data_IF_066713188875
#
_entry.id   IF_066713188875
#
_cell.length_a   1.000
_cell.length_b   1.000
_cell.length_c   1.000
_cell.angle_alpha   90.00
_cell.angle_beta   90.00
_cell.angle_gamma   90.00
#
_symmetry.space_group_name_H-M   'P 1'
#
loop_
_entity.id
_entity.type
_entity.pdbx_description
1 polymer ?
#
# COMPACT_ATOMS: atom_id res chain seq x y z
N UNK A 1 6.96 38.33 7.86
CA UNK A 1 7.72 37.61 8.72
C UNK A 1 8.56 36.51 8.02
N UNK A 2 9.77 36.68 7.82
CA UNK A 2 10.45 35.34 6.99
C UNK A 2 11.03 34.01 8.34
N UNK A 3 10.45 33.49 8.41
CA UNK A 3 11.11 32.09 9.67
C UNK A 3 11.91 31.50 8.61
N UNK A 4 13.06 31.47 9.32
CA UNK A 4 14.46 30.87 9.19
C UNK A 4 14.05 29.17 8.62
N UNK A 5 14.59 29.20 7.52
CA UNK A 5 14.31 27.38 7.32
C UNK A 5 14.95 26.54 8.06
N UNK A 6 16.37 27.32 8.81
CA UNK A 6 17.11 26.67 9.88
C UNK A 6 16.44 26.23 10.99
N UNK A 7 15.39 26.67 11.26
CA UNK A 7 14.57 26.74 13.02
C UNK A 7 13.61 26.26 12.33
N UNK A 8 12.64 25.83 11.25
CA UNK A 8 11.82 24.79 10.21
C UNK A 8 12.69 23.19 10.62
N UNK A 9 14.08 22.87 10.19
CA UNK A 9 14.91 21.60 10.20
C UNK A 9 15.03 21.27 11.86
N UNK A 10 15.34 22.49 12.69
CA UNK A 10 15.55 21.61 14.10
C UNK A 10 14.37 21.71 14.62
N UNK A 11 13.61 22.35 14.54
CA UNK A 11 11.89 21.77 15.22
C UNK A 11 11.84 20.60 15.02
N UNK A 12 11.79 20.18 13.46
CA UNK A 12 11.73 19.19 12.97
C UNK A 12 12.44 17.97 13.47
N UNK A 13 13.46 18.29 13.90
CA UNK A 13 14.72 17.34 14.28
C UNK A 13 14.66 16.70 16.01
N UNK A 14 14.39 18.12 16.85
CA UNK A 14 13.72 17.90 18.17
C UNK A 14 12.17 16.62 18.41
N UNK A 15 11.51 17.21 17.35
CA UNK A 15 10.37 16.26 17.41
C UNK A 15 10.82 14.99 16.69
N UNK A 16 11.81 14.79 16.23
CA UNK A 16 11.52 13.50 15.45
C UNK A 16 12.93 12.71 16.38
N UNK A 17 13.34 13.44 17.44
CA UNK A 17 14.20 12.98 18.42
C UNK A 17 13.33 12.79 19.76
N UNK A 18 12.20 13.75 20.26
CA UNK A 18 11.39 13.49 21.14
C UNK A 18 10.22 11.98 21.02
N UNK A 19 10.37 12.15 19.72
CA UNK A 19 9.12 11.03 19.27
C UNK A 19 10.31 9.56 19.04
N UNK A 20 12.12 9.51 19.14
CA UNK A 20 12.16 8.53 18.99
C UNK A 20 12.33 7.87 20.66
N UNK A 21 11.99 8.78 21.23
CA UNK A 21 12.37 7.97 22.64
C UNK A 21 11.20 7.27 23.39
N UNK A 22 9.88 7.25 22.65
CA UNK A 22 8.58 6.00 22.78
C UNK A 22 8.89 4.84 22.45
N UNK A 23 8.41 4.11 23.71
CA UNK A 23 8.03 2.74 23.42
C UNK A 23 8.22 2.01 21.62
N UNK A 24 8.73 1.43 20.91
CA UNK A 24 8.93 1.14 19.47
C UNK A 24 7.34 0.38 19.94
N UNK A 25 6.42 1.16 19.02
CA UNK A 25 5.19 0.98 18.14
C UNK A 25 5.70 -0.23 16.92
N UNK A 26 4.63 -0.87 17.07
CA UNK A 26 4.40 -1.58 15.36
C UNK A 26 4.27 -0.89 14.28
N UNK A 27 4.19 0.46 14.60
CA UNK A 27 3.93 1.36 13.08
C UNK A 27 5.09 2.03 12.71
N UNK A 28 6.19 2.45 13.94
CA UNK A 28 7.38 2.63 13.78
C UNK A 28 7.82 1.51 13.11
N UNK A 29 8.51 0.28 13.16
CA UNK A 29 8.83 -0.46 13.11
C UNK A 29 8.65 -0.96 11.52
N UNK A 30 7.20 -0.27 11.12
CA UNK A 30 7.07 -0.71 9.53
C UNK A 30 7.22 0.57 8.52
N UNK A 31 7.34 2.20 9.23
CA UNK A 31 7.80 2.93 8.78
C UNK A 31 9.64 2.98 8.61
N UNK A 32 10.22 2.41 9.40
CA UNK A 32 11.69 2.59 9.09
C UNK A 32 11.66 1.00 8.00
N UNK A 33 11.26 -0.13 8.58
CA UNK A 33 11.20 -1.02 7.30
C UNK A 33 10.95 -0.66 5.67
N UNK A 34 9.49 -0.09 5.41
CA UNK A 34 8.62 0.44 4.26
C UNK A 34 10.14 1.36 3.89
N UNK A 35 10.57 1.95 4.27
CA UNK A 35 11.94 3.74 4.25
C UNK A 35 13.09 2.68 3.70
N UNK A 36 13.91 1.87 4.25
CA UNK A 36 15.09 1.44 5.03
C UNK A 36 15.53 0.37 4.30
N UNK A 37 14.60 -0.56 4.39
CA UNK A 37 14.64 -1.96 3.71
C UNK A 37 14.60 -2.02 2.21
N UNK A 38 14.09 -1.62 1.00
CA UNK A 38 14.40 -1.60 -0.32
C UNK A 38 15.82 -0.64 -0.51
N UNK A 39 16.44 0.39 0.27
CA UNK A 39 17.65 0.93 0.18
C UNK A 39 18.97 0.14 0.77
N UNK A 40 18.63 -0.94 1.73
CA UNK A 40 19.12 -1.76 2.23
C UNK A 40 19.60 -2.97 1.19
N UNK A 41 18.53 -3.38 0.46
CA UNK A 41 18.28 -4.62 -0.77
C UNK A 41 19.05 -3.93 -1.95
N UNK A 42 18.72 -2.58 -1.98
CA UNK A 42 19.91 -1.97 -3.17
C UNK A 42 21.51 -2.10 -2.78
N UNK A 43 21.62 -1.62 -1.42
CA UNK A 43 23.49 -1.73 -1.12
C UNK A 43 23.70 -3.12 -0.51
N UNK A 44 22.94 -4.09 -0.22
CA UNK A 44 23.16 -5.46 -0.32
C UNK A 44 23.08 -6.17 -1.97
N UNK A 45 22.54 -5.73 -2.81
CA UNK A 45 22.84 -6.03 -4.23
C UNK A 45 24.26 -5.18 -4.67
N UNK A 46 24.55 -4.27 -3.88
CA UNK A 46 26.04 -4.09 -4.52
C UNK A 46 27.01 -4.34 -4.07
N UNK A 47 26.75 -5.01 -2.70
CA UNK A 47 27.48 -5.27 -1.73
C UNK A 47 28.09 -7.03 -1.73
N UNK A 48 26.99 -7.66 -2.90
CA UNK A 48 27.28 -9.25 -2.76
C UNK A 48 28.25 -9.46 -4.40
N UNK A 49 28.56 -8.26 -4.78
CA UNK A 49 29.69 -8.06 -5.64
C UNK A 49 30.86 -8.73 -5.44
N UNK A 50 31.81 -10.01 -5.58
CA UNK A 50 32.77 -9.56 -4.64
C UNK A 50 34.26 -8.64 -5.01
N UNK A 51 34.37 -8.23 -4.17
CA UNK A 51 35.03 -7.22 -4.10
C UNK A 51 36.88 -6.40 -5.17
N UNK A 52 36.80 -8.12 -5.66
CA UNK A 52 38.45 -8.42 -5.72
C UNK A 52 38.65 -7.91 -6.91
N UNK A 53 38.39 -6.60 -8.03
CA UNK A 53 38.79 -6.39 -8.93
C UNK A 53 38.66 -5.06 -9.46
N UNK A 54 38.02 -4.10 -8.45
CA UNK A 54 37.30 -2.79 -9.15
C UNK A 54 37.82 -1.21 -8.11
N UNK A 55 39.22 -1.83 -8.39
CA UNK A 55 40.00 -0.44 -6.86
C UNK A 55 40.40 1.00 -8.02
N UNK A 56 40.52 0.67 -9.16
CA UNK A 56 40.88 1.45 -10.59
C UNK A 56 39.63 2.07 -11.28
N UNK A 57 39.34 2.93 -11.21
CA UNK A 57 38.93 4.27 -12.24
C UNK A 57 37.60 3.84 -12.51
N UNK A 58 36.62 4.48 -11.87
CA UNK A 58 35.46 5.33 -12.42
C UNK A 58 34.34 5.52 -11.41
N UNK A 59 33.80 6.70 -11.51
CA UNK A 59 33.14 7.69 -10.36
C UNK A 59 32.39 7.32 -9.49
N UNK A 60 32.18 8.14 -7.90
CA UNK A 60 31.47 7.33 -6.87
C UNK A 60 29.97 7.56 -6.73
N UNK A 61 29.33 8.08 -7.44
CA UNK A 61 27.80 8.72 -6.80
C UNK A 61 26.57 8.27 -7.39
N UNK A 62 26.55 8.25 -9.25
CA UNK A 62 25.53 8.58 -9.85
C UNK A 62 24.61 6.91 -10.92
N UNK A 63 25.92 6.43 -11.20
CA UNK A 63 25.61 5.71 -12.42
C UNK A 63 25.89 4.12 -11.87
N UNK A 64 25.57 3.71 -10.87
CA UNK A 64 26.30 2.24 -10.65
C UNK A 64 24.96 1.51 -10.06
N UNK A 65 23.87 1.75 -10.04
CA UNK A 65 22.72 1.31 -8.47
C UNK A 65 22.03 -0.28 -9.07
N UNK A 66 21.80 0.00 -10.25
CA UNK A 66 20.69 -0.96 -10.70
C UNK A 66 20.82 -1.55 -12.00
N UNK A 67 21.56 -0.71 -12.90
CA UNK A 67 21.55 -2.01 -14.33
C UNK A 67 22.75 -2.65 -14.62
N UNK A 68 23.42 -2.95 -13.71
CA UNK A 68 24.50 -4.10 -13.96
C UNK A 68 24.44 -5.21 -13.33
N UNK A 69 23.28 -5.77 -12.64
CA UNK A 69 23.09 -7.25 -12.40
C UNK A 69 22.71 -7.95 -13.50
N UNK A 70 23.55 -8.27 -14.03
CA UNK A 70 23.09 -9.24 -15.40
C UNK A 70 23.90 -8.74 -17.18
N UNK A 71 24.40 -7.66 -16.98
CA UNK A 71 25.44 -7.67 -18.43
C UNK A 71 26.33 -8.14 -18.46
N UNK A 72 26.89 -9.34 -19.20
CA UNK A 72 28.24 -10.06 -19.47
C UNK A 72 29.47 -9.31 -19.30
N UNK A 73 29.05 -8.10 -18.75
CA UNK A 73 30.54 -6.99 -18.13
C UNK A 73 31.33 -7.64 -17.19
N UNK A 74 31.22 -8.95 -16.79
CA UNK A 74 32.04 -9.29 -15.29
C UNK A 74 32.61 -11.20 -16.00
N UNK A 75 33.75 -10.82 -17.02
CA UNK A 75 33.91 -12.68 -17.67
C UNK A 75 34.78 -13.31 -16.58
N UNK A 76 34.88 -12.94 -15.59
CA UNK A 76 35.50 -13.12 -14.32
C UNK A 76 35.15 -14.08 -13.45
N UNK A 77 33.76 -14.04 -13.29
CA UNK A 77 32.86 -14.55 -12.00
C UNK A 77 32.09 -15.88 -12.51
N UNK A 78 32.93 -17.15 -11.96
CA UNK A 78 32.03 -18.15 -12.02
C UNK A 78 31.21 -18.29 -10.62
N UNK A 79 30.00 -18.14 -10.63
CA UNK A 79 28.70 -18.14 -9.59
C UNK A 79 28.78 -19.81 -9.65
N UNK A 80 28.46 -20.72 -8.34
CA UNK A 80 28.34 -22.13 -8.28
C UNK A 80 26.73 -22.15 -8.09
N UNK A 81 26.10 -22.82 -8.93
CA UNK A 81 24.80 -23.49 -9.04
C UNK A 81 23.53 -22.77 -7.61
N UNK A 82 24.40 -23.36 -6.38
CA UNK A 82 23.68 -23.15 -5.02
C UNK A 82 23.74 -21.61 -4.84
N UNK A 83 24.25 -20.92 -4.81
CA UNK A 83 24.97 -19.69 -4.82
C UNK A 83 23.77 -18.51 -5.82
N UNK A 84 23.44 -18.84 -6.85
CA UNK A 84 22.70 -18.44 -7.61
C UNK A 84 20.79 -19.02 -6.79
N UNK A 85 20.43 -19.94 -6.52
CA UNK A 85 19.24 -19.78 -6.40
C UNK A 85 19.03 -19.35 -5.00
N UNK A 86 19.59 -19.11 -3.92
CA UNK A 86 19.93 -18.35 -2.99
C UNK A 86 19.58 -16.66 -3.31
N UNK A 87 20.36 -16.76 -3.76
CA UNK A 87 20.43 -15.00 -3.96
C UNK A 87 19.36 -14.43 -5.20
N UNK A 88 18.56 -15.50 -6.16
CA UNK A 88 17.19 -15.21 -6.30
C UNK A 88 16.13 -15.50 -5.54
N UNK A 89 16.26 -16.28 -4.53
CA UNK A 89 15.29 -16.58 -3.16
C UNK A 89 15.22 -15.38 -2.50
N UNK A 90 16.23 -14.78 -2.14
CA UNK A 90 16.26 -13.42 -1.38
C UNK A 90 15.54 -12.90 -1.96
N UNK A 91 16.02 -12.11 -3.01
CA UNK A 91 15.34 -11.00 -3.99
C UNK A 91 13.91 -11.10 -3.95
N UNK A 92 13.80 -12.31 -4.18
CA UNK A 92 11.83 -12.83 -4.29
C UNK A 92 11.36 -12.64 -2.86
N UNK A 93 12.18 -13.15 -2.14
CA UNK A 93 11.60 -12.86 -0.31
C UNK A 93 11.45 -11.51 -0.04
N UNK A 94 12.56 -10.78 -0.36
CA UNK A 94 12.70 -9.47 -0.03
C UNK A 94 11.35 -8.66 -0.80
N UNK A 95 11.21 -8.74 -1.93
CA UNK A 95 10.24 -8.16 -2.74
C UNK A 95 8.86 -8.63 -1.74
N UNK A 96 8.52 -9.80 -1.75
CA UNK A 96 7.23 -10.07 -1.03
C UNK A 96 7.14 -9.57 0.53
N UNK A 97 7.85 -9.23 1.28
CA UNK A 97 8.07 -8.38 2.34
C UNK A 97 7.82 -7.03 2.16
N UNK A 98 7.91 -6.65 1.30
CA UNK A 98 7.73 -5.38 1.10
C UNK A 98 6.43 -4.93 0.29
N UNK A 99 5.90 -6.07 -0.55
CA UNK A 99 4.27 -5.78 -0.94
C UNK A 99 4.00 -5.98 0.78
N UNK A 100 3.57 -6.85 1.35
CA UNK A 100 3.59 -7.59 2.34
C UNK A 100 3.25 -6.20 3.45
N UNK A 101 4.25 -5.26 3.46
CA UNK A 101 4.40 -4.56 4.11
C UNK A 101 3.31 -3.26 3.87
N UNK A 102 3.10 -2.99 2.79
CA UNK A 102 2.65 -1.87 1.98
C UNK A 102 1.12 -2.07 1.79
N UNK A 103 0.79 -3.90 1.88
CA UNK A 103 -1.19 -4.43 1.64
C UNK A 103 -1.00 -4.01 2.71
N UNK A 104 -0.64 -4.19 4.22
CA UNK A 104 -0.52 -3.83 5.75
C UNK A 104 -1.02 -2.65 5.96
N UNK A 105 -0.04 -1.75 5.46
CA UNK A 105 -0.61 -0.09 5.37
C UNK A 105 -2.08 0.12 4.76
N UNK A 106 -2.16 -0.04 3.79
CA UNK A 106 -3.72 -0.16 3.15
C UNK A 106 -4.49 -0.86 3.88
N UNK A 107 -4.24 -2.03 4.60
CA UNK A 107 -5.41 -2.77 5.63
C UNK A 107 -5.45 -1.81 6.48
N UNK A 108 -4.85 -1.34 7.46
CA UNK A 108 -4.71 -0.05 8.15
C UNK A 108 -5.89 0.72 8.37
N UNK A 109 -5.66 1.51 7.35
CA UNK A 109 -6.56 2.59 6.55
C UNK A 109 -7.61 2.06 6.28
N UNK A 110 -8.04 1.11 5.86
CA UNK A 110 -9.55 0.40 5.82
C UNK A 110 -9.93 0.53 7.16
N UNK A 111 -9.28 -0.23 7.96
CA UNK A 111 -9.48 -1.07 9.31
C UNK A 111 -10.01 1.29 10.41
N UNK A 112 -9.10 2.18 9.93
CA UNK A 112 -9.36 3.25 10.88
C UNK A 112 -10.43 4.16 10.27
N UNK A 113 -11.03 3.34 8.63
CA UNK A 113 -12.50 4.00 8.07
C UNK A 113 -13.59 3.15 8.69
N UNK A 114 -13.34 1.74 8.54
CA UNK A 114 -14.24 1.03 9.16
C UNK A 114 -14.53 0.72 10.73
N UNK A 115 -14.95 1.65 11.41
CA UNK A 115 -14.71 1.84 13.05
C UNK A 115 -15.67 1.00 13.42
N UNK A 116 -17.00 0.88 12.68
CA UNK A 116 -18.01 0.24 13.73
C UNK A 116 -18.43 -1.57 12.55
N UNK A 117 -18.23 -1.68 11.74
CA UNK A 117 -18.49 -2.96 11.00
C UNK A 117 -17.83 -4.25 10.84
N UNK A 118 -18.42 -5.12 11.85
CA UNK A 118 -17.37 -5.85 12.24
C UNK A 118 -17.49 -7.12 11.90
N UNK A 119 -18.00 -7.29 10.73
CA UNK A 119 -18.19 -8.21 9.42
C UNK A 119 -16.79 -8.03 8.86
N UNK A 120 -16.23 -6.41 8.43
CA UNK A 120 -15.66 -6.22 7.38
C UNK A 120 -14.05 -6.31 7.73
N UNK A 121 -13.73 -6.25 8.81
CA UNK A 121 -12.59 -6.08 9.58
C UNK A 121 -12.37 -8.00 9.47
N UNK A 122 -12.87 -8.89 9.64
CA UNK A 122 -12.38 -10.33 9.33
C UNK A 122 -12.76 -10.49 7.98
N UNK A 123 -13.03 -10.40 7.22
CA UNK A 123 -12.98 -10.29 5.52
C UNK A 123 -11.35 -10.04 5.28
N UNK A 124 -11.89 -8.28 5.24
CA UNK A 124 -9.96 -8.06 4.76
C UNK A 124 -8.83 -9.13 5.24
N UNK A 125 -8.58 -9.34 6.80
CA UNK A 125 -7.90 -10.23 7.23
C UNK A 125 -7.88 -11.47 6.56
N UNK A 126 -9.02 -12.16 5.91
CA UNK A 126 -8.98 -13.17 5.60
C UNK A 126 -8.43 -12.97 4.06
N UNK A 127 -8.95 -12.21 3.40
CA UNK A 127 -8.65 -11.75 1.90
C UNK A 127 -6.79 -11.81 2.06
N UNK A 128 -6.25 -10.85 2.95
CA UNK A 128 -5.00 -10.60 3.09
C UNK A 128 -4.12 -11.78 3.41
N UNK A 129 -4.45 -12.97 4.33
CA UNK A 129 -4.31 -14.23 4.51
C UNK A 129 -4.01 -14.94 3.12
N UNK A 130 -4.85 -15.29 2.01
CA UNK A 130 -5.47 -15.54 1.10
C UNK A 130 -4.31 -14.94 -0.28
N UNK A 131 -4.24 -13.92 0.13
CA UNK A 131 -3.14 -13.46 -1.14
C UNK A 131 -1.71 -13.81 -0.65
N UNK A 132 -1.32 -13.90 0.65
CA UNK A 132 0.09 -13.74 1.30
C UNK A 132 0.73 -15.38 0.90
N UNK A 133 -0.71 -15.90 1.64
CA UNK A 133 -0.38 -17.55 1.50
C UNK A 133 -0.17 -17.99 -0.39
N UNK A 134 -1.12 -16.87 -1.19
CA UNK A 134 -1.08 -17.46 -2.18
C UNK A 134 0.37 -17.04 -3.09
N UNK A 135 0.68 -16.01 -2.69
CA UNK A 135 2.46 -14.99 -3.10
C UNK A 135 3.19 -16.55 -2.38
N UNK A 136 3.51 -16.44 -1.33
CA UNK A 136 4.02 -18.50 -0.74
C UNK A 136 3.95 -19.24 -1.43
N UNK A 137 3.15 -19.91 -1.88
CA UNK A 137 3.23 -20.99 -2.64
C UNK A 137 3.20 -20.63 -4.20
N UNK A 138 3.15 -19.40 -5.03
CA UNK A 138 3.70 -19.04 -5.80
C UNK A 138 4.84 -19.61 -5.94
N UNK A 139 5.84 -18.27 -4.85
CA UNK A 139 7.50 -18.57 -5.05
C UNK A 139 7.89 -20.13 -4.60
N UNK A 140 7.28 -20.62 -3.92
CA UNK A 140 7.55 -22.22 -3.73
C UNK A 140 7.34 -23.09 -4.50
N UNK A 141 6.69 -22.76 -5.72
CA UNK A 141 6.27 -23.42 -6.61
C UNK A 141 7.55 -23.42 -8.07
N UNK A 142 7.75 -21.33 -8.22
CA UNK A 142 8.56 -21.18 -9.21
C UNK A 142 10.18 -21.52 -8.84
N UNK A 143 10.49 -21.65 -7.69
CA UNK A 143 11.38 -22.31 -6.88
C UNK A 143 11.75 -23.82 -7.04
N UNK A 144 10.56 -24.57 -7.00
CA UNK A 144 10.75 -26.05 -7.64
C UNK A 144 10.81 -26.32 -9.30
N UNK A 145 10.62 -25.33 -9.72
CA UNK A 145 10.46 -25.93 -11.29
C UNK A 145 11.64 -25.56 -12.05
N UNK A 146 12.57 -24.51 -11.76
CA UNK A 146 13.70 -23.84 -12.36
C UNK A 146 15.10 -25.12 -12.60
N UNK A 147 14.62 -25.55 -13.68
CA UNK A 147 15.80 -26.41 -14.27
C UNK A 147 17.04 -25.59 -15.01
N UNK A 148 18.21 -24.93 -14.32
CA UNK A 148 18.77 -24.10 -14.45
C UNK A 148 19.71 -24.78 -15.50
N UNK A 149 19.99 -24.35 -16.63
CA UNK A 149 20.76 -24.93 -18.17
C UNK A 149 22.10 -24.74 -17.18
N UNK A 150 23.01 -25.78 -17.36
CA UNK A 150 24.33 -25.87 -16.99
C UNK A 150 25.20 -24.86 -17.55
N UNK A 151 24.83 -23.68 -18.23
CA UNK A 151 25.72 -22.70 -18.30
C UNK A 151 26.05 -21.67 -17.37
N UNK A 152 27.01 -21.59 -17.11
CA UNK A 152 26.99 -20.46 -16.03
C UNK A 152 26.80 -19.30 -15.36
N UNK A 153 25.86 -18.86 -16.24
CA UNK A 153 25.09 -17.36 -16.43
C UNK A 153 23.61 -17.55 -15.38
N UNK A 154 23.99 -17.31 -14.19
CA UNK A 154 22.66 -17.20 -13.57
C UNK A 154 21.30 -15.61 -13.74
N UNK A 155 20.82 -16.55 -15.31
CA UNK A 155 19.73 -15.72 -15.50
C UNK A 155 18.68 -17.03 -16.04
N UNK A 156 17.57 -16.24 -15.44
CA UNK A 156 16.06 -16.89 -15.92
C UNK A 156 15.66 -16.86 -17.16
N UNK A 157 15.99 -17.84 -17.62
CA UNK A 157 15.72 -18.06 -19.05
C UNK A 157 14.14 -18.82 -19.50
N UNK A 158 13.58 -19.36 -18.52
CA UNK A 158 12.18 -19.24 -18.71
C UNK A 158 11.14 -18.88 -17.34
N UNK A 159 9.95 -18.40 -17.40
CA UNK A 159 9.65 -18.08 -16.65
C UNK A 159 7.97 -19.21 -16.46
N UNK A 160 7.70 -19.79 -15.76
CA UNK A 160 6.57 -20.33 -15.70
C UNK A 160 5.28 -19.52 -15.03
N UNK A 161 4.21 -20.06 -16.10
CA UNK A 161 2.96 -19.35 -16.16
C UNK A 161 2.76 -18.96 -14.33
N UNK A 162 2.96 -19.32 -13.75
CA UNK A 162 2.74 -19.16 -12.05
C UNK A 162 3.22 -17.72 -11.71
N UNK A 163 3.67 -17.34 -12.29
CA UNK A 163 4.21 -15.93 -11.97
C UNK A 163 3.52 -14.61 -12.31
N UNK A 164 2.56 -15.27 -13.39
CA UNK A 164 1.23 -14.54 -13.96
C UNK A 164 0.13 -14.43 -12.71
N UNK A 165 0.29 -15.35 -12.11
CA UNK A 165 -0.86 -15.52 -11.17
C UNK A 165 -0.64 -15.16 -9.65
N UNK A 166 0.74 -15.14 -9.62
CA UNK A 166 1.33 -14.16 -8.39
C UNK A 166 1.20 -12.98 -8.69
N UNK A 167 1.43 -11.91 -9.63
CA UNK A 167 1.09 -10.34 -9.66
C UNK A 167 0.06 -10.03 -9.73
N UNK A 168 -0.67 -10.85 -10.60
CA UNK A 168 -2.86 -10.63 -10.71
C UNK A 168 -2.96 -11.24 -9.38
N UNK A 169 -2.93 -11.92 -8.64
CA UNK A 169 -2.91 -11.79 -7.39
C UNK A 169 -3.32 -10.60 -6.15
N UNK A 170 -2.03 -10.60 -6.41
CA UNK A 170 -1.11 -9.17 -5.51
C UNK A 170 -2.25 -7.50 -6.05
N UNK A 171 -2.30 -7.82 -7.49
CA UNK A 171 -3.26 -6.15 -7.74
C UNK A 171 -4.59 -6.64 -7.74
N UNK A 172 -5.25 -8.10 -7.82
CA UNK A 172 -6.80 -8.16 -7.37
C UNK A 172 -6.71 -7.70 -5.84
N UNK A 173 -6.27 -7.96 -5.05
CA UNK A 173 -6.34 -7.34 -3.75
C UNK A 173 -6.17 -6.22 -3.44
N UNK A 174 -5.09 -5.85 -3.82
CA UNK A 174 -4.94 -4.21 -4.16
C UNK A 174 -5.93 -3.44 -4.21
N UNK A 175 -6.82 -3.88 -5.65
CA UNK A 175 -7.76 -3.36 -6.22
C UNK A 175 -9.38 -3.58 -5.46
N UNK A 176 -9.40 -4.76 -4.82
CA UNK A 176 -10.26 -4.55 -3.45
C UNK A 176 -10.46 -3.44 -2.43
N UNK A 177 -9.09 -3.44 -2.11
CA UNK A 177 -8.97 -2.85 -1.03
C UNK A 177 -9.14 -1.50 -1.48
N UNK A 178 -8.70 -1.10 -2.75
CA UNK A 178 -8.68 0.09 -2.84
C UNK A 178 -10.06 0.81 -3.11
N UNK A 179 -10.77 -0.15 -3.62
CA UNK A 179 -11.84 0.31 -4.15
C UNK A 179 -13.10 0.26 -2.62
N UNK A 180 -13.04 -0.87 -1.90
CA UNK A 180 -13.49 -0.17 -0.48
C UNK A 180 -13.39 1.03 -0.06
N UNK A 181 -11.63 1.28 0.06
CA UNK A 181 -11.57 2.80 0.36
C UNK A 181 -12.56 4.03 -0.43
N UNK A 182 -12.64 3.99 -1.42
CA UNK A 182 -13.38 4.48 -2.42
C UNK A 182 -14.62 4.56 -2.36
N UNK A 183 -15.51 3.70 -2.33
CA UNK A 183 -16.97 3.27 -1.88
C UNK A 183 -16.89 4.18 -0.56
N UNK A 184 -16.53 3.86 0.76
CA UNK A 184 -16.54 4.37 1.92
C UNK A 184 -16.29 5.57 1.56
N UNK A 185 -15.56 6.38 1.26
CA UNK A 185 -15.34 7.57 0.92
C UNK A 185 -16.62 8.57 0.23
N UNK A 186 -17.08 7.87 -0.81
CA UNK A 186 -17.73 8.80 -1.59
C UNK A 186 -19.25 8.61 -0.58
N UNK A 187 -19.48 7.37 0.28
CA UNK A 187 -20.41 7.38 1.08
C UNK A 187 -20.23 8.27 2.48
N UNK A 188 -18.96 8.78 3.06
CA UNK A 188 -18.74 9.86 3.61
C UNK A 188 -19.22 11.43 3.08
N UNK A 189 -18.58 11.04 2.18
CA UNK A 189 -19.24 13.00 1.17
C UNK A 189 -19.88 12.99 1.29
N UNK A 190 -21.18 11.97 0.72
CA UNK A 190 -22.66 11.80 0.88
C UNK A 190 -23.39 12.20 1.96
N UNK A 191 -23.08 11.80 3.07
CA UNK A 191 -23.39 11.78 4.49
C UNK A 191 -22.93 13.39 5.14
N UNK A 192 -22.67 14.20 4.25
CA UNK A 192 -22.07 15.49 4.53
C UNK A 192 -20.68 16.19 5.03
N UNK A 193 -20.05 15.19 5.19
CA UNK A 193 -18.19 15.14 6.20
C UNK A 193 -17.23 15.32 4.93
N UNK A 194 -17.94 15.70 3.72
CA UNK A 194 -16.63 16.39 2.75
C UNK A 194 -15.97 17.60 3.02
N UNK A 195 -16.27 18.80 4.14
CA UNK A 195 -15.22 19.23 5.09
C UNK A 195 -14.22 18.81 5.46
N UNK A 196 -14.04 17.45 5.81
CA UNK A 196 -12.57 17.34 6.52
C UNK A 196 -11.51 16.96 5.20
N UNK A 197 -10.84 17.87 4.94
CA UNK A 197 -9.61 18.10 3.87
C UNK A 197 -8.64 17.03 4.52
N UNK A 198 -8.49 16.68 5.17
CA UNK A 198 -7.47 15.23 5.75
C UNK A 198 -7.85 14.06 4.53
N UNK A 199 -9.60 13.51 4.43
CA UNK A 199 -9.32 12.52 3.55
C UNK A 199 -9.43 12.27 2.06
N UNK A 200 -9.54 13.69 1.45
CA UNK A 200 -9.06 14.18 0.10
C UNK A 200 -7.85 13.62 0.48
N UNK A 201 -6.96 14.22 1.03
CA UNK A 201 -5.28 14.24 0.77
C UNK A 201 -5.17 12.52 0.77
N UNK A 202 -5.35 11.83 1.82
CA UNK A 202 -5.37 10.35 1.65
C UNK A 202 -5.79 9.68 0.58
N UNK A 203 -6.62 10.22 0.01
CA UNK A 203 -7.44 9.18 -1.15
C UNK A 203 -6.50 9.84 -2.60
N UNK A 204 -6.19 11.12 -3.03
CA UNK A 204 -5.30 11.77 -3.57
C UNK A 204 -4.44 10.62 -3.81
N UNK A 205 -3.21 10.57 -2.50
CA UNK A 205 -2.12 10.00 -2.36
C UNK A 205 -2.20 8.31 -2.11
N UNK A 206 -3.32 8.09 -2.50
CA UNK A 206 -3.63 6.43 -2.31
C UNK A 206 -3.89 5.99 -3.65
N UNK A 207 -4.61 6.95 -4.57
CA UNK A 207 -4.99 6.68 -6.00
C UNK A 207 -3.79 6.86 -7.32
N UNK A 208 -2.34 7.72 -6.86
CA UNK A 208 -1.19 7.89 -7.28
C UNK A 208 -0.45 6.73 -7.19
N UNK A 209 -0.27 6.03 -6.19
CA UNK A 209 0.07 4.97 -5.40
C UNK A 209 -0.32 3.45 -6.28
N UNK A 210 -1.87 3.48 -6.33
CA UNK A 210 -2.56 2.49 -7.17
C UNK A 210 -2.18 2.43 -8.12
N UNK A 211 -2.42 3.74 -9.27
CA UNK A 211 -2.30 4.05 -10.17
C UNK A 211 -0.76 3.84 -11.13
N UNK A 212 0.81 4.06 -10.02
CA UNK A 212 1.73 3.56 -10.52
C UNK A 212 1.81 1.81 -10.05
N UNK A 213 1.28 1.17 -9.17
CA UNK A 213 1.23 0.08 -8.81
C UNK A 213 0.89 -0.90 -10.43
N UNK A 214 -0.32 -0.42 -10.32
CA UNK A 214 -0.84 -0.99 -11.68
C UNK A 214 0.01 -0.59 -13.01
N UNK A 215 0.33 0.18 -13.15
CA UNK A 215 1.37 1.00 -14.35
C UNK A 215 2.14 -0.16 -14.58
N UNK A 216 2.90 -0.98 -13.11
CA UNK A 216 4.13 -1.42 -12.86
C UNK A 216 4.02 -2.96 -13.56
N UNK A 217 2.65 -3.43 -12.74
CA UNK A 217 2.35 -4.46 -13.35
C UNK A 217 1.81 -5.22 -14.50
N UNK A 218 1.27 -3.96 -15.42
CA UNK A 218 0.86 -3.77 -16.78
C UNK A 218 2.27 -4.04 -17.69
N UNK A 219 3.36 -3.12 -17.10
CA UNK A 219 4.67 -3.20 -17.86
C UNK A 219 5.63 -4.22 -17.77
N UNK A 220 5.49 -5.00 -16.65
CA UNK A 220 6.05 -6.28 -16.51
C UNK A 220 5.61 -7.22 -17.70
N UNK A 221 4.01 -6.91 -16.95
CA UNK A 221 3.14 -8.13 -18.20
C UNK A 221 4.00 -7.72 -19.55
N UNK A 222 3.73 -6.57 -19.92
CA UNK A 222 3.88 -6.44 -21.39
C UNK A 222 5.63 -6.47 -21.92
N UNK A 223 6.56 -6.25 -20.97
CA UNK A 223 7.82 -6.95 -20.99
C UNK A 223 7.48 -8.47 -21.39
N UNK A 224 6.61 -9.13 -20.41
CA UNK A 224 7.09 -11.00 -20.50
C UNK A 224 6.71 -11.29 -21.95
N UNK A 225 5.43 -10.10 -22.94
CA UNK A 225 4.94 -10.33 -23.81
C UNK A 225 6.26 -10.44 -24.95
N UNK A 226 7.09 -9.86 -24.52
CA UNK A 226 7.82 -9.37 -25.49
C UNK A 226 8.71 -11.31 -25.76
N UNK A 227 9.10 -11.13 -26.71
CA UNK A 227 10.58 -12.62 -27.32
C UNK A 227 11.48 -12.95 -26.53
N UNK A 228 11.76 -11.43 -25.97
CA UNK A 228 13.26 -11.58 -24.93
C UNK A 228 13.07 -10.81 -23.70
N UNK A 229 13.24 -12.43 -23.16
CA UNK A 229 13.04 -12.24 -21.60
C UNK A 229 13.97 -11.61 -20.40
N UNK A 230 15.06 -11.42 -21.19
CA UNK A 230 15.63 -10.53 -20.90
C UNK A 230 15.78 -9.54 -19.55
N UNK A 231 14.42 -8.53 -20.30
CA UNK A 231 14.23 -7.33 -19.64
C UNK A 231 13.11 -7.30 -18.15
N UNK A 232 12.93 -9.04 -17.96
CA UNK A 232 11.91 -8.80 -16.92
C UNK A 232 12.46 -8.29 -15.21
N UNK A 233 13.93 -8.20 -14.94
CA UNK A 233 14.65 -7.89 -14.08
C UNK A 233 14.65 -6.28 -13.40
N UNK A 234 14.49 -5.69 -14.77
CA UNK A 234 14.43 -3.97 -15.25
C UNK A 234 13.19 -3.30 -13.96
N UNK A 235 12.03 -4.06 -13.89
CA UNK A 235 10.93 -3.21 -13.33
C UNK A 235 10.64 -3.54 -11.82
N UNK A 236 11.53 -5.25 -11.04
CA UNK A 236 11.75 -4.94 -9.89
C UNK A 236 12.32 -3.45 -9.51
N UNK A 237 13.51 -3.23 -9.95
CA UNK A 237 13.94 -2.08 -9.10
C UNK A 237 12.99 -0.93 -8.89
N UNK A 238 11.88 -0.62 -9.70
CA UNK A 238 11.05 0.29 -10.35
C UNK A 238 9.66 -0.20 -8.95
N UNK A 239 9.70 -1.46 -8.90
CA UNK A 239 8.45 -1.31 -8.24
C UNK A 239 8.90 -1.42 -6.90
N UNK A 240 9.95 -1.93 -6.57
CA UNK A 240 10.48 -1.42 -5.00
C UNK A 240 10.40 -0.18 -4.75
N UNK A 241 11.33 0.65 -5.51
CA UNK A 241 11.52 2.26 -5.52
C UNK A 241 9.81 2.85 -5.00
N UNK A 242 8.85 2.72 -5.75
CA UNK A 242 7.66 3.13 -5.96
C UNK A 242 6.65 2.84 -5.07
N UNK A 243 6.99 1.38 -4.59
CA UNK A 243 6.57 1.30 -2.95
C UNK A 243 6.98 1.88 -1.68
N UNK A 244 8.33 2.05 -1.69
CA UNK A 244 9.04 3.02 -0.60
C UNK A 244 8.64 4.49 -0.80
N UNK A 245 8.52 5.12 -2.45
CA UNK A 245 8.11 6.39 -2.02
C UNK A 245 6.60 6.54 -1.87
N UNK A 246 5.81 5.80 -2.29
CA UNK A 246 4.39 6.16 -1.78
C UNK A 246 3.91 5.80 0.02
N UNK A 247 4.46 4.74 0.28
CA UNK A 247 4.44 4.28 1.53
C UNK A 247 5.00 5.40 2.42
N UNK A 248 5.84 5.84 2.08
CA UNK A 248 6.16 7.15 2.71
C UNK A 248 5.51 8.37 3.37
N UNK A 249 4.90 8.51 1.97
CA UNK A 249 4.00 9.95 1.73
C UNK A 249 2.77 9.66 2.10
N UNK A 250 2.01 8.52 2.24
CA UNK A 250 0.99 8.04 3.04
C UNK A 250 1.19 8.03 4.89
N UNK A 251 2.52 7.87 5.16
CA UNK A 251 2.63 7.78 7.02
C UNK A 251 2.69 9.24 7.14
N UNK A 252 3.34 10.13 6.43
CA UNK A 252 3.39 11.70 6.67
C UNK A 252 2.24 11.82 6.66
N UNK A 253 1.32 12.34 6.24
CA UNK A 253 0.20 12.50 5.84
C UNK A 253 -0.56 11.86 7.09
N UNK A 254 -0.42 10.81 7.30
CA UNK A 254 -1.07 10.10 8.69
C UNK A 254 -0.73 11.25 10.05
N UNK A 255 0.94 10.93 10.34
CA UNK A 255 1.58 11.75 11.13
C UNK A 255 1.18 13.00 11.00
N UNK A 256 0.99 14.04 10.42
CA UNK A 256 0.46 15.36 10.45
C UNK A 256 -0.82 15.30 11.07
N UNK A 257 -1.97 14.57 10.77
CA UNK A 257 -3.25 14.68 11.33
C UNK A 257 -3.10 14.45 13.21
N UNK A 258 -2.31 13.04 13.68
CA UNK A 258 -2.76 12.91 14.80
C UNK A 258 -1.84 14.30 15.57
N UNK A 259 -0.78 15.01 14.94
CA UNK A 259 -0.57 16.14 15.82
C UNK A 259 -1.29 17.53 15.79
N UNK A 260 -2.29 17.90 15.20
CA UNK A 260 -3.17 18.68 14.99
C UNK A 260 -4.43 18.44 15.99
N UNK A 261 -4.53 16.69 16.66
CA UNK A 261 -5.82 16.74 17.61
C UNK A 261 -4.92 16.61 18.61
N UNK A 262 -3.86 17.12 18.71
CA UNK A 262 -2.84 17.38 20.24
C UNK A 262 -2.81 19.32 20.33
N UNK A 263 -4.11 19.99 19.66
CA UNK A 263 -4.37 21.27 20.43
C UNK A 263 -4.76 20.86 21.93
N UNK A 264 -4.05 21.84 22.86
CA UNK A 264 -4.44 21.44 24.03
C UNK A 264 -5.59 21.68 24.76
N UNK A 265 -5.84 20.34 25.03
CA UNK A 265 -7.16 20.26 25.97
C UNK A 265 -7.46 21.45 26.97
N UNK A 266 -6.94 22.61 26.60
CA UNK A 266 -7.48 23.67 28.30
C UNK A 266 -8.92 24.46 27.92
N UNK A 267 -8.97 24.58 26.53
CA UNK A 267 -10.26 25.48 26.75
C UNK A 267 -11.80 24.91 26.28
N UNK A 268 -11.58 23.56 25.65
CA UNK A 268 -13.03 22.66 25.62
C UNK A 268 -13.22 21.81 26.41
N UNK A 269 -14.38 22.68 27.40
CA UNK A 269 -14.83 21.90 28.28
C UNK A 269 -16.32 21.19 27.49
N UNK A 270 -15.94 20.65 26.52
CA UNK A 270 -17.07 20.64 25.69
C UNK A 270 -16.86 19.08 25.29
N UNK A 271 -17.66 17.89 26.06
CA UNK A 271 -17.99 16.52 25.82
C UNK A 271 -17.63 15.68 24.85
N UNK A 272 -16.61 15.51 23.93
CA UNK A 272 -16.43 14.85 22.72
C UNK A 272 -15.74 13.42 23.33
N UNK A 273 -16.12 12.71 23.78
CA UNK A 273 -15.93 11.02 24.27
C UNK A 273 -15.41 10.29 22.70
N UNK A 274 -14.10 10.12 22.64
CA UNK A 274 -14.05 9.07 21.69
C UNK A 274 -14.12 7.97 21.95
N UNK A 275 -15.35 7.38 21.38
CA UNK A 275 -16.11 5.76 22.03
C UNK A 275 -14.90 4.14 22.07
N UNK A 276 -14.22 4.30 22.32
CA UNK A 276 -13.06 2.90 22.34
C UNK A 276 -13.15 2.92 23.78
N UNK A 277 -13.29 3.48 24.75
CA UNK A 277 -13.82 2.77 26.32
C UNK A 277 -14.68 1.80 26.05
N UNK A 278 -14.38 0.27 26.00
CA UNK A 278 -14.93 -0.46 26.16
C UNK A 278 -15.67 -0.48 27.70
N UNK A 279 -16.93 -0.17 27.59
CA UNK A 279 -17.79 -0.17 28.90
C UNK A 279 -17.77 -1.87 29.68
N UNK A 280 -17.27 -1.44 30.66
CA UNK A 280 -16.79 -2.77 31.65
C UNK A 280 -18.08 -2.78 31.91
N UNK A 281 -19.07 -3.82 31.82
CA UNK A 281 -20.01 -5.02 31.96
C UNK A 281 -20.47 -4.29 33.24
N UNK A 282 -21.97 -3.09 32.77
CA UNK A 282 -22.50 -3.11 34.28
C UNK A 282 -23.32 -3.97 35.20
N UNK A 283 -22.28 -4.33 36.50
CA UNK A 283 -22.65 -4.66 37.54
C UNK A 283 -24.11 -4.28 38.13
N UNK A 284 -24.99 -5.05 37.38
CA UNK A 284 -26.10 -4.23 38.24
C UNK A 284 -26.62 -5.19 39.29
N UNK A 285 -26.77 -4.38 40.27
CA UNK A 285 -26.63 -4.73 41.81
C UNK A 285 -28.58 -4.31 42.08
N UNK A 286 -29.33 -5.60 42.70
CA UNK A 286 -30.48 -5.66 42.43
C UNK A 286 -30.52 -5.22 43.42
N UNK A 287 -31.50 -3.79 44.46
CA UNK A 287 -32.10 -2.89 44.90
C UNK A 287 -33.14 -3.26 44.74
N UNK A 288 -33.58 -3.95 45.22
CA UNK A 288 -35.71 -4.31 45.38
C UNK A 288 -36.58 -2.85 46.52
N UNK A 289 -37.36 -2.38 46.13
CA UNK A 289 -38.61 -2.42 46.29
C UNK A 289 -39.45 -1.14 45.91
N UNK A 290 -40.82 -1.50 46.26
CA UNK A 290 -41.97 -0.69 46.93
C UNK A 290 -42.71 -0.29 45.50
N UNK A 291 -43.81 -0.48 44.75
CA UNK A 291 -44.90 -0.04 44.83
C UNK A 291 -45.46 1.58 44.55
N UNK A 292 -45.87 1.42 43.49
CA UNK A 292 -47.22 2.10 43.38
C UNK A 292 -47.93 2.02 41.96
N UNK A 293 -49.06 1.26 41.66
CA UNK A 293 -50.07 1.43 40.52
C UNK A 293 -50.76 2.77 40.23
N UNK A 294 -51.11 3.36 39.25
CA UNK A 294 -51.96 4.29 38.23
C UNK A 294 -52.05 4.17 37.28
N UNK A 295 -53.03 3.84 36.59
CA UNK A 295 -53.39 3.88 34.30
C UNK A 295 -54.10 4.77 34.70
N UNK A 296 -54.95 4.83 33.62
CA UNK A 296 -54.84 5.39 32.09
C UNK A 296 -55.24 6.50 31.37
N UNK A 297 -55.03 7.23 30.33
CA UNK A 297 -55.98 7.96 29.67
C UNK A 297 -55.06 8.98 28.84
N UNK A 298 -56.26 8.58 27.17
CA UNK A 298 -55.92 9.65 26.24
C UNK A 298 -54.74 9.15 25.41
N UNK A 299 -54.88 8.43 24.06
CA UNK A 299 -55.78 8.46 23.03
C UNK A 299 -55.92 9.91 21.96
N UNK A 300 -55.07 10.51 21.34
CA UNK A 300 -54.97 11.32 19.97
C UNK A 300 -53.84 11.38 19.23
N UNK A 301 -54.77 11.02 17.59
CA UNK A 301 -54.11 11.14 16.25
C UNK A 301 -55.40 11.51 15.54
N UNK A 302 -54.90 11.60 14.20
CA UNK A 302 -53.99 12.85 13.70
C UNK A 302 -54.91 13.93 12.42
N UNK A 303 -54.50 14.43 12.12
CA UNK A 303 -54.50 14.21 10.27
C UNK A 303 -53.11 14.74 9.49
N UNK A 304 -52.82 13.87 8.83
CA UNK A 304 -52.82 13.60 7.25
C UNK A 304 -52.72 14.94 6.45
N UNK A 305 -51.43 15.40 6.18
CA UNK A 305 -51.42 16.22 4.74
C UNK A 305 -50.83 15.61 3.85
N UNK A 306 -51.05 15.51 2.66
CA UNK A 306 -50.86 14.53 1.36
C UNK A 306 -50.07 15.87 0.42
N UNK A 307 -49.47 14.61 -0.57
CA UNK A 307 -48.85 15.08 -2.18
C UNK A 307 -48.70 16.35 -2.40
N UNK A 308 -47.63 16.33 -2.76
CA UNK A 308 -47.49 16.92 -4.52
C UNK A 308 -46.31 16.32 -5.30
N UNK A 309 -46.41 15.79 -6.61
CA UNK A 309 -45.42 15.31 -7.38
C UNK A 309 -44.87 16.73 -8.17
N UNK A 310 -43.86 15.64 -9.23
CA UNK A 310 -43.99 16.16 -10.59
C UNK A 310 -42.33 16.68 -10.96
N UNK A 311 -42.04 15.72 -11.50
CA UNK A 311 -41.48 16.32 -13.42
C UNK A 311 -39.68 16.74 -12.46
N UNK A 312 -39.14 17.01 -14.05
CA UNK A 312 -38.49 16.72 -15.01
C UNK A 312 -37.14 16.69 -15.74
N UNK A 313 -36.55 16.03 -16.45
CA UNK A 313 -35.11 17.19 -17.49
C UNK A 313 -34.11 15.87 -17.14
N UNK A 314 -33.99 15.20 -18.44
CA UNK A 314 -33.74 15.02 -19.66
C UNK A 314 -32.49 16.29 -19.82
N UNK A 315 -31.41 15.22 -20.31
CA UNK A 315 -30.63 16.01 -21.82
C UNK A 315 -29.55 15.34 -22.06
N UNK A 316 -28.25 15.25 -23.05
CA UNK A 316 -26.80 14.99 -23.38
C UNK A 316 -25.88 13.87 -23.13
N UNK A 317 -26.28 12.81 -23.26
CA UNK A 317 -25.62 12.75 -24.57
C UNK A 317 -24.76 13.75 -25.78
N UNK A 318 -23.42 13.27 -25.11
CA UNK A 318 -21.68 13.46 -25.70
C UNK A 318 -21.57 12.28 -26.50
N UNK A 319 -21.69 11.68 -27.70
CA UNK A 319 -20.66 10.91 -28.38
C UNK A 319 -19.48 11.95 -28.58
N UNK A 320 -18.03 11.44 -28.30
CA UNK A 320 -17.18 11.65 -29.28
C UNK A 320 -16.13 10.27 -29.34
N UNK A 321 -15.87 9.23 -29.59
CA UNK A 321 -15.54 9.49 -31.10
C UNK A 321 -14.46 10.02 -31.73
N UNK A 322 -13.01 9.23 -31.37
CA UNK A 322 -11.64 9.48 -32.17
C UNK A 322 -10.77 8.51 -32.14
N UNK A 323 -10.51 8.07 -33.21
CA UNK A 323 -9.70 7.51 -33.82
C UNK A 323 -8.56 6.39 -33.19
N UNK A 324 -8.40 5.30 -33.24
CA UNK A 324 -7.67 4.66 -32.99
C UNK A 324 -6.60 4.63 -34.58
N UNK A 325 -5.46 4.84 -34.72
CA UNK A 325 -4.63 4.70 -35.81
C UNK A 325 -4.15 3.05 -35.69
N UNK A 326 -4.35 2.24 -36.77
CA UNK A 326 -3.71 0.75 -37.07
C UNK A 326 -2.39 1.26 -37.11
N UNK A 327 -1.26 0.67 -36.41
CA UNK A 327 0.04 0.42 -36.12
C UNK A 327 -0.05 -1.12 -37.33
N UNK A 328 0.31 -0.86 -38.33
CA UNK A 328 0.64 -1.84 -39.31
C UNK A 328 2.16 -2.37 -38.90
N UNK A 329 2.27 -3.56 -38.45
CA UNK A 329 3.67 -4.60 -38.07
C UNK A 329 4.29 -4.53 -39.38
N UNK A 330 5.39 -3.77 -39.58
CA UNK A 330 5.97 -4.45 -40.88
C UNK A 330 7.13 -5.06 -40.41
N UNK A 331 7.08 -6.53 -40.71
CA UNK A 331 8.12 -7.36 -41.08
C UNK A 331 8.81 -7.10 -41.63
N UNK A 332 10.23 -6.94 -40.99
CA UNK A 332 11.42 -6.80 -42.13
C UNK A 332 12.64 -7.29 -41.39
N UNK A 333 12.78 -8.17 -42.04
CA UNK A 333 14.48 -9.00 -41.95
C UNK A 333 14.97 -9.35 -40.62
#
# INVERSE_FOLDING_TARGET
MVVSPLLTVRLRLEALISNYRRPWTAIKCLFFFVRYFPLLLQLSVGFFSPKEIYYSYLNPCCTRSILFVGTDITPGFNFTFPDCEVWETYKAAAALLVVAAVDYILILRVFALYDNHRYVKPLILVLFCFELLGMLVSLGFSLAGEMFDNERRCIVTYFPNSFIFYGASAVLFQTVLFLLTVIRFVQAIRAGWGKMPLLLLIIRDGTWAYLLAVLIVISDLSLYALKNHVYGGILYGWMVTAFSFSGYRILLNLGASLHHDTIPLTTLTGTVRFGWELDPESVTVPSGSGSAAVPPTGSVAPPTESVEAAASGSGAVVQSNQNVPDIEMESRV
#
